data_IF_261648630028
#
_entry.id   IF_261648630028
#
_cell.length_a   1.000
_cell.length_b   1.000
_cell.length_c   1.000
_cell.angle_alpha   90.00
_cell.angle_beta   90.00
_cell.angle_gamma   90.00
#
_symmetry.space_group_name_H-M   'P 1'
#
loop_
_entity.id
_entity.type
_entity.pdbx_description
1 polymer ?
#
# COMPACT_ATOMS: atom_id res chain seq x y z
N UNK A 1 -16.24 19.89 62.87
CA UNK A 1 -16.60 20.53 61.40
C UNK A 1 -15.63 21.09 60.60
N UNK A 2 -14.92 21.11 60.42
CA UNK A 2 -13.99 21.42 58.94
C UNK A 2 -13.20 20.11 59.01
N UNK A 3 -12.90 19.13 59.54
CA UNK A 3 -12.90 17.47 59.54
C UNK A 3 -14.22 16.78 58.59
N UNK A 4 -14.97 17.63 59.17
CA UNK A 4 -16.05 16.41 57.97
C UNK A 4 -16.80 17.50 56.47
N UNK A 5 -16.50 18.57 56.04
CA UNK A 5 -16.23 19.73 55.35
C UNK A 5 -15.43 18.83 54.69
N UNK A 6 -14.41 18.94 54.88
CA UNK A 6 -13.23 18.33 53.61
C UNK A 6 -13.41 17.02 53.39
N UNK A 7 -14.07 15.62 54.47
CA UNK A 7 -14.48 14.46 53.56
C UNK A 7 -15.44 15.07 52.33
N UNK A 8 -16.57 15.67 53.04
CA UNK A 8 -17.46 15.58 51.93
C UNK A 8 -16.91 16.78 50.25
N UNK A 9 -15.88 17.53 50.69
CA UNK A 9 -15.43 18.49 49.50
C UNK A 9 -14.32 16.93 48.63
N UNK A 10 -13.79 16.30 49.48
CA UNK A 10 -13.17 14.87 48.45
C UNK A 10 -14.34 13.58 48.53
N UNK A 11 -15.40 13.83 48.85
CA UNK A 11 -16.32 12.52 48.25
C UNK A 11 -17.28 12.84 47.15
N UNK A 12 -17.51 14.56 47.02
CA UNK A 12 -18.00 15.17 46.29
C UNK A 12 -17.51 15.09 45.10
N UNK A 13 -15.70 15.85 45.33
CA UNK A 13 -14.75 15.63 44.04
C UNK A 13 -14.43 14.60 43.42
N UNK A 14 -14.37 13.24 43.97
CA UNK A 14 -14.23 11.88 43.54
C UNK A 14 -15.68 11.73 43.05
N UNK A 15 -16.50 11.77 43.55
CA UNK A 15 -17.54 11.70 42.28
C UNK A 15 -18.08 12.28 41.00
N UNK A 16 -17.27 13.71 41.05
CA UNK A 16 -17.32 14.41 39.53
C UNK A 16 -16.40 14.31 38.80
N UNK A 17 -15.26 13.90 39.49
CA UNK A 17 -14.44 13.29 38.72
C UNK A 17 -14.68 11.61 37.88
N UNK A 18 -15.06 11.11 38.76
CA UNK A 18 -15.06 9.72 38.39
C UNK A 18 -16.25 9.48 37.18
N UNK A 19 -17.33 10.55 37.41
CA UNK A 19 -18.49 10.98 36.83
C UNK A 19 -18.14 11.06 35.04
N UNK A 20 -17.45 12.54 35.34
CA UNK A 20 -16.82 13.10 33.94
C UNK A 20 -16.08 11.77 33.46
N UNK A 21 -15.07 10.98 33.73
CA UNK A 21 -14.33 9.83 33.36
C UNK A 21 -14.90 8.78 32.72
N UNK A 22 -15.92 8.40 33.55
CA UNK A 22 -16.29 7.54 32.86
C UNK A 22 -17.62 8.02 31.22
N UNK A 23 -18.31 8.78 31.73
CA UNK A 23 -18.92 9.66 30.62
C UNK A 23 -17.90 9.83 29.39
N UNK A 24 -16.76 10.13 29.71
CA UNK A 24 -15.96 10.69 28.53
C UNK A 24 -15.47 9.25 27.67
N UNK A 25 -15.47 8.01 28.43
CA UNK A 25 -14.89 6.89 27.60
C UNK A 25 -16.15 6.24 27.50
N UNK A 26 -17.67 6.34 27.64
CA UNK A 26 -18.74 5.89 27.32
C UNK A 26 -18.88 6.89 26.09
N UNK A 27 -18.79 7.67 25.97
CA UNK A 27 -18.49 8.70 24.42
C UNK A 27 -17.37 8.47 23.56
N UNK A 28 -16.16 7.51 24.00
CA UNK A 28 -15.58 7.51 23.21
C UNK A 28 -15.79 6.13 22.07
N UNK A 29 -15.97 6.96 21.16
CA UNK A 29 -15.86 6.10 19.56
C UNK A 29 -14.92 4.88 19.72
N UNK A 30 -15.28 3.96 19.35
CA UNK A 30 -14.70 2.65 18.85
C UNK A 30 -14.65 3.13 17.73
N UNK A 31 -12.60 2.43 17.36
CA UNK A 31 -12.14 3.06 16.11
C UNK A 31 -12.86 2.20 15.07
N UNK A 32 -13.58 2.68 13.73
CA UNK A 32 -14.18 1.57 12.82
C UNK A 32 -13.06 0.65 12.31
N UNK A 33 -13.50 -0.58 11.59
CA UNK A 33 -12.67 -1.67 10.90
C UNK A 33 -11.69 -0.63 9.61
N UNK A 34 -12.24 0.86 9.07
CA UNK A 34 -11.51 1.47 8.23
C UNK A 34 -10.45 2.97 8.90
N UNK A 35 -10.87 2.81 10.54
CA UNK A 35 -9.80 3.71 11.44
C UNK A 35 -8.60 2.61 11.36
N UNK A 36 -8.79 1.14 11.47
CA UNK A 36 -7.83 0.54 11.56
C UNK A 36 -6.72 0.38 10.75
N UNK A 37 -7.40 -0.18 9.26
CA UNK A 37 -6.91 -0.15 8.10
C UNK A 37 -6.43 1.08 7.20
N UNK A 38 -7.01 2.13 7.82
CA UNK A 38 -6.14 3.57 8.05
C UNK A 38 -4.51 3.87 8.61
N UNK A 39 -4.79 3.31 9.81
CA UNK A 39 -3.35 3.30 10.63
C UNK A 39 -2.29 2.25 10.28
N UNK A 40 -3.41 0.92 9.91
CA UNK A 40 -2.09 0.02 9.32
C UNK A 40 -1.78 0.79 7.95
N UNK A 41 -2.31 1.25 7.43
CA UNK A 41 -1.45 2.27 5.91
C UNK A 41 -0.54 2.93 6.55
N UNK A 42 -1.05 3.82 7.03
CA UNK A 42 -0.07 5.01 7.37
C UNK A 42 1.23 4.79 7.87
N UNK A 43 1.19 3.32 8.97
CA UNK A 43 2.15 2.88 9.27
C UNK A 43 3.00 1.93 8.53
N UNK A 44 2.62 1.54 7.79
CA UNK A 44 3.61 0.76 6.23
C UNK A 44 4.15 2.04 5.76
N UNK A 45 3.39 3.05 5.26
CA UNK A 45 4.15 4.46 4.11
C UNK A 45 4.84 4.30 5.07
N UNK A 46 4.94 4.58 6.43
CA UNK A 46 6.28 5.16 7.50
C UNK A 46 7.82 4.14 7.64
N UNK A 47 7.23 3.25 7.86
CA UNK A 47 8.17 2.11 8.29
C UNK A 47 8.60 1.16 7.49
N UNK A 48 7.69 0.84 6.16
CA UNK A 48 7.61 -0.10 5.21
C UNK A 48 9.02 -0.34 4.48
N UNK A 49 9.95 -1.52 3.86
CA UNK A 49 10.90 -1.13 3.18
C UNK A 49 10.36 -0.86 1.61
N UNK A 50 10.69 -0.63 0.44
CA UNK A 50 10.55 -0.66 -0.51
C UNK A 50 11.05 -2.00 -1.34
N UNK A 51 10.30 -2.85 -2.50
CA UNK A 51 10.70 -4.35 -3.09
C UNK A 51 10.02 -3.85 -4.36
N UNK A 52 10.55 -4.00 -5.53
CA UNK A 52 10.00 -4.35 -6.81
C UNK A 52 8.93 -5.13 -6.85
N UNK A 53 7.82 -5.09 -7.41
CA UNK A 53 6.49 -6.23 -7.71
C UNK A 53 5.96 -5.75 -8.62
N UNK A 54 5.07 -7.06 -9.00
CA UNK A 54 4.11 -6.50 -10.97
C UNK A 54 2.72 -7.14 -9.91
N UNK A 55 1.77 -6.03 -10.63
CA UNK A 55 0.28 -5.96 -10.68
C UNK A 55 0.14 -7.45 -11.20
N UNK A 56 -0.45 -8.18 -10.65
CA UNK A 56 -1.08 -9.12 -11.12
C UNK A 56 -3.09 -9.09 -12.04
N UNK A 57 -3.31 -8.43 -11.04
CA UNK A 57 -4.64 -8.57 -11.22
C UNK A 57 -5.21 -7.21 -10.80
N UNK A 58 -7.16 -6.79 -11.35
CA UNK A 58 -7.45 -5.91 -10.80
C UNK A 58 -8.96 -6.35 -10.65
N UNK A 59 -9.55 -7.00 -9.26
CA UNK A 59 -11.05 -7.17 -9.26
C UNK A 59 -11.83 -6.22 -8.67
N UNK A 60 -12.69 -6.31 -9.53
CA UNK A 60 -14.17 -5.35 -9.08
C UNK A 60 -14.94 -6.28 -8.61
N UNK A 61 -15.74 -6.33 -7.19
CA UNK A 61 -16.40 -6.81 -6.69
C UNK A 61 -17.73 -5.81 -6.72
N UNK A 62 -19.00 -6.24 -7.40
CA UNK A 62 -20.38 -5.84 -6.93
C UNK A 62 -20.29 -4.70 -8.39
N UNK A 63 -19.64 -4.70 -9.52
CA UNK A 63 -19.77 -4.18 -10.28
C UNK A 63 -20.80 -2.88 -10.66
N UNK A 64 -22.04 -3.48 -10.87
CA UNK A 64 -23.32 -3.19 -10.87
C UNK A 64 -24.06 -2.12 -9.84
N UNK A 65 -23.26 -1.79 -8.48
CA UNK A 65 -23.41 -1.32 -7.53
C UNK A 65 -22.32 0.21 -7.72
N UNK A 66 -22.63 1.17 -7.52
CA UNK A 66 -22.10 2.56 -7.48
C UNK A 66 -20.82 2.75 -6.36
N UNK A 67 -21.04 1.63 -5.43
CA UNK A 67 -19.92 1.43 -4.10
C UNK A 67 -19.07 0.67 -4.72
N UNK A 68 -19.01 0.03 -5.83
CA UNK A 68 -18.20 -1.17 -6.29
C UNK A 68 -16.88 -1.31 -5.80
N UNK A 69 -17.07 -2.94 -5.16
CA UNK A 69 -15.11 -2.68 -4.19
C UNK A 69 -14.42 -2.85 -5.27
N UNK A 70 -13.28 -2.27 -4.86
CA UNK A 70 -11.86 -2.31 -5.89
C UNK A 70 -10.31 -3.90 -5.16
N UNK A 71 -9.79 -4.26 -5.63
CA UNK A 71 -9.08 -5.27 -4.68
C UNK A 71 -8.06 -4.93 -6.09
N UNK A 72 -6.76 -4.62 -5.66
CA UNK A 72 -5.30 -4.71 -6.38
C UNK A 72 -4.86 -6.10 -5.71
N UNK A 73 -4.54 -6.82 -6.94
CA UNK A 73 -3.77 -8.01 -6.96
C UNK A 73 -2.17 -7.81 -7.39
N UNK A 74 -1.51 -8.29 -6.59
CA UNK A 74 0.06 -7.84 -6.81
C UNK A 74 0.97 -8.97 -6.16
N UNK A 75 2.36 -9.58 -6.92
CA UNK A 75 3.28 -10.13 -6.26
C UNK A 75 4.55 -9.45 -5.94
N UNK A 76 5.49 -9.96 -4.79
CA UNK A 76 6.85 -9.11 -4.65
C UNK A 76 7.50 -10.71 -4.41
N UNK A 77 8.89 -10.53 -4.19
CA UNK A 77 9.92 -11.33 -3.73
C UNK A 77 10.72 -10.30 -2.55
N UNK A 78 10.46 -11.42 -1.71
CA UNK A 78 11.54 -10.83 -0.26
C UNK A 78 12.27 -12.30 0.21
N UNK A 79 13.76 -12.15 -0.10
CA UNK A 79 14.59 -13.03 0.61
C UNK A 79 14.45 -14.59 -0.70
N UNK A 80 14.00 -14.38 -1.71
CA UNK A 80 13.67 -15.47 -2.90
C UNK A 80 12.42 -16.25 -2.25
N UNK A 81 11.79 -15.52 -1.50
CA UNK A 81 10.27 -15.90 -1.10
C UNK A 81 9.39 -15.26 -1.83
N UNK A 82 8.76 -15.89 -2.29
CA UNK A 82 7.95 -14.71 -3.67
C UNK A 82 5.89 -14.52 -2.86
N UNK A 83 5.72 -13.62 -2.68
CA UNK A 83 4.81 -12.91 -1.66
C UNK A 83 3.84 -12.47 -3.04
N UNK A 84 1.94 -13.29 -2.79
CA UNK A 84 1.18 -12.61 -3.29
C UNK A 84 -0.39 -11.83 -2.44
N UNK A 85 -0.27 -10.99 -2.78
CA UNK A 85 -1.24 -9.93 -1.91
C UNK A 85 -2.19 -9.21 -2.47
N UNK A 86 -3.46 -9.03 -2.07
CA UNK A 86 -4.92 -8.47 -2.64
C UNK A 86 -4.99 -7.24 -1.33
N UNK A 87 -5.09 -5.78 -1.97
CA UNK A 87 -5.14 -5.00 -1.14
C UNK A 87 -6.71 -4.15 -1.81
N UNK A 88 -7.03 -3.66 -0.77
CA UNK A 88 -8.44 -3.15 -0.86
C UNK A 88 -8.52 -1.72 -1.19
N UNK A 89 -8.74 -0.91 -2.77
CA UNK A 89 -8.56 0.25 -2.72
C UNK A 89 -9.30 0.96 -2.92
N UNK A 90 -10.55 0.80 -2.72
CA UNK A 90 -11.87 1.09 -2.72
C UNK A 90 -12.10 2.89 -2.49
N UNK A 91 -11.82 3.03 -1.39
CA UNK A 91 -11.67 4.13 -0.61
C UNK A 91 -10.14 5.34 -1.47
N UNK A 92 -9.43 4.46 -1.95
CA UNK A 92 -7.84 4.96 -2.85
C UNK A 92 -8.32 5.77 -3.95
N UNK A 93 -9.23 5.16 -4.48
CA UNK A 93 -9.39 5.39 -6.10
C UNK A 93 -9.28 7.46 -6.10
N UNK A 94 -9.52 7.54 -5.38
CA UNK A 94 -9.29 9.41 -5.45
C UNK A 94 -7.69 9.92 -5.43
N UNK A 95 -6.80 8.58 -5.17
CA UNK A 95 -5.02 9.21 -5.33
C UNK A 95 -4.48 8.10 -6.42
N UNK A 96 -5.26 7.22 -7.23
CA UNK A 96 -4.58 5.93 -7.73
C UNK A 96 -5.96 6.44 -9.18
N UNK A 97 -4.64 6.41 -10.10
CA UNK A 97 -5.30 6.55 -11.47
C UNK A 97 -5.41 4.66 -11.83
N UNK A 98 -7.06 3.95 -11.68
CA UNK A 98 -6.75 2.88 -11.63
C UNK A 98 -6.95 2.23 -13.35
N UNK A 99 -6.85 3.01 -14.23
CA UNK A 99 -6.77 2.77 -16.02
C UNK A 99 -5.30 2.47 -15.76
N UNK A 100 -4.33 3.05 -14.87
CA UNK A 100 -3.23 2.24 -14.92
C UNK A 100 -3.19 1.28 -14.55
N UNK A 101 -3.53 0.68 -13.61
CA UNK A 101 -3.61 -0.47 -12.86
C UNK A 101 -3.97 -1.92 -13.91
N UNK A 102 -2.77 -2.19 -14.44
CA UNK A 102 -3.35 -3.14 -15.89
C UNK A 102 -2.06 -4.57 -15.64
N UNK A 103 -2.41 -5.64 -15.58
CA UNK A 103 -1.97 -6.64 -15.21
C UNK A 103 -0.29 -6.70 -15.91
N UNK A 104 0.88 -7.06 -15.37
CA UNK A 104 1.98 -7.32 -15.88
C UNK A 104 2.67 -5.84 -15.61
N UNK A 105 2.00 -4.62 -15.23
CA UNK A 105 2.61 -3.51 -14.49
C UNK A 105 3.50 -3.67 -14.08
N UNK A 106 4.64 -3.39 -13.80
CA UNK A 106 5.92 -3.28 -12.43
C UNK A 106 5.20 -2.26 -11.70
N UNK A 107 5.26 -2.54 -10.17
CA UNK A 107 5.07 -1.79 -9.46
C UNK A 107 6.15 -1.70 -7.83
N UNK A 108 6.14 -0.90 -7.20
CA UNK A 108 7.11 -0.75 -6.15
C UNK A 108 5.73 -1.46 -4.63
N UNK A 109 6.41 -1.87 -4.02
CA UNK A 109 5.42 -2.79 -2.67
C UNK A 109 6.43 -1.86 -1.77
N UNK A 110 5.47 -1.69 -0.55
CA UNK A 110 5.62 -1.47 0.68
C UNK A 110 5.63 -2.25 1.64
N UNK A 111 6.86 -3.24 2.21
CA UNK A 111 6.14 -4.09 3.34
C UNK A 111 6.63 -4.18 4.34
N UNK A 112 6.60 -4.88 5.31
CA UNK A 112 6.99 -5.01 7.05
C UNK A 112 8.27 -5.55 6.99
N UNK A 113 9.30 -5.62 7.35
CA UNK A 113 10.56 -6.26 7.09
C UNK A 113 10.47 -7.61 8.57
N UNK A 114 9.58 -7.32 9.28
CA UNK A 114 9.28 -8.38 10.63
C UNK A 114 8.15 -9.06 9.86
N UNK A 115 7.53 -8.80 9.38
CA UNK A 115 6.50 -9.61 8.58
C UNK A 115 5.85 -9.24 6.79
N UNK A 116 6.71 -9.76 6.39
CA UNK A 116 6.41 -9.35 5.10
C UNK A 116 5.36 -9.77 3.82
N UNK A 117 4.78 -10.76 4.52
CA UNK A 117 3.20 -10.35 4.11
C UNK A 117 2.19 -9.24 4.31
N UNK A 118 2.49 -8.18 5.52
CA UNK A 118 2.20 -7.43 5.36
C UNK A 118 2.36 -6.23 4.69
N UNK A 119 1.66 -5.84 3.16
CA UNK A 119 2.25 -4.96 2.47
C UNK A 119 1.33 -4.45 1.62
N UNK A 120 1.53 -3.48 1.51
CA UNK A 120 0.64 -2.20 0.66
C UNK A 120 1.22 -1.60 -0.76
N UNK A 121 0.76 -1.40 -1.63
CA UNK A 121 1.04 -0.43 -2.96
C UNK A 121 0.90 0.72 -3.15
N UNK A 122 -0.59 0.87 -2.43
CA UNK A 122 -1.06 2.35 -2.48
C UNK A 122 -1.32 2.63 -0.50
N UNK A 123 -1.01 4.06 -1.05
CA UNK A 123 -1.53 4.64 0.85
C UNK A 123 -2.44 6.17 0.26
N UNK A 124 -2.81 6.87 1.20
CA UNK A 124 -2.85 8.30 1.56
C UNK A 124 -2.29 8.76 0.95
N UNK A 125 -0.99 8.70 1.30
CA UNK A 125 0.32 9.51 0.61
C UNK A 125 1.32 8.63 0.00
N UNK A 126 1.15 8.06 -0.50
CA UNK A 126 2.14 7.55 -1.78
C UNK A 126 1.34 6.62 -1.99
N UNK A 127 2.03 6.44 -3.65
CA UNK A 127 1.39 5.55 -4.90
C UNK A 127 2.55 4.71 -5.08
N UNK A 128 2.90 3.35 -5.36
CA UNK A 128 3.97 2.38 -6.12
C UNK A 128 3.35 2.26 -7.14
N UNK A 129 2.36 2.94 -8.03
CA UNK A 129 1.62 2.41 -9.26
C UNK A 129 2.40 3.08 -10.40
N UNK A 130 3.04 2.98 -11.15
CA UNK A 130 4.16 3.86 -12.39
C UNK A 130 2.60 4.44 -12.98
N UNK A 131 2.12 5.72 -13.46
CA UNK A 131 1.81 6.06 -14.19
C UNK A 131 2.99 6.23 -15.40
N UNK A 132 2.80 5.52 -16.22
CA UNK A 132 2.63 5.00 -17.84
C UNK A 132 3.87 5.53 -18.72
N UNK A 133 4.95 5.15 -18.00
CA UNK A 133 6.27 5.16 -18.73
C UNK A 133 7.07 3.27 -18.43
N UNK A 134 6.11 2.75 -19.69
CA UNK A 134 6.99 1.19 -19.83
C UNK A 134 8.34 2.04 -20.00
N UNK A 135 9.03 1.47 -18.43
CA UNK A 135 10.34 1.22 -18.85
C UNK A 135 10.83 0.07 -19.30
N UNK A 136 11.50 0.56 -20.90
CA UNK A 136 11.91 -0.10 -21.76
C UNK A 136 13.21 -1.00 -21.26
N UNK A 137 12.80 -1.56 -20.62
CA UNK A 137 14.44 -2.09 -19.16
C UNK A 137 14.76 -3.13 -20.04
N UNK A 138 14.69 -3.29 -21.16
CA UNK A 138 15.76 -4.79 -21.81
C UNK A 138 15.16 -6.18 -21.93
N UNK A 139 13.67 -6.12 -21.37
CA UNK A 139 13.43 -7.72 -21.41
C UNK A 139 12.65 -8.13 -22.52
N UNK A 140 11.89 -7.13 -23.21
CA UNK A 140 12.11 -7.49 -24.31
C UNK A 140 12.76 -8.08 -25.55
N UNK A 141 13.85 -7.79 -25.16
CA UNK A 141 15.07 -8.82 -25.94
C UNK A 141 15.47 -10.14 -25.72
N UNK A 142 14.63 -10.43 -24.83
CA UNK A 142 14.82 -12.61 -24.54
C UNK A 142 14.20 -13.13 -25.15
N UNK A 143 12.77 -12.26 -25.83
CA UNK A 143 11.57 -13.09 -26.70
C UNK A 143 11.60 -13.02 -27.55
N UNK A 144 12.05 -12.03 -28.31
CA UNK A 144 12.61 -11.66 -29.70
C UNK A 144 13.90 -12.24 -29.97
N UNK A 145 14.19 -13.41 -30.64
CA UNK A 145 15.47 -13.91 -30.96
C UNK A 145 15.90 -13.28 -32.18
N UNK A 146 16.41 -11.83 -32.29
CA UNK A 146 17.24 -11.24 -32.69
C UNK A 146 18.64 -11.49 -31.70
N UNK A 147 19.76 -12.19 -32.75
CA UNK A 147 21.28 -12.53 -31.65
C UNK A 147 21.23 -11.05 -32.42
N UNK A 148 22.18 -10.45 -31.90
CA UNK A 148 22.93 -9.15 -32.09
C UNK A 148 24.33 -9.65 -32.83
N UNK A 149 24.03 -9.42 -34.47
CA UNK A 149 25.02 -9.66 -35.87
C UNK A 149 26.06 -8.81 -34.34
N UNK A 150 27.25 -9.67 -34.19
CA UNK A 150 29.06 -8.51 -33.89
C UNK A 150 28.91 -7.17 -35.19
N UNK A 151 30.02 -6.72 -34.36
CA UNK A 151 29.64 -5.33 -35.67
C UNK A 151 30.89 -6.02 -36.59
N UNK A 152 30.72 -5.34 -38.19
CA UNK A 152 31.24 -5.74 -39.20
C UNK A 152 33.06 -5.46 -38.91
N UNK A 153 33.85 -6.96 -39.16
CA UNK A 153 34.99 -6.75 -38.93
C UNK A 153 35.74 -5.73 -39.92
N UNK A 154 36.39 -5.00 -39.42
CA UNK A 154 37.50 -3.90 -40.10
C UNK A 154 37.59 -4.30 -41.37
N UNK A 155 37.57 -5.17 -41.97
CA UNK A 155 38.19 -5.58 -43.21
C UNK A 155 36.99 -5.78 -43.68
N UNK A 156 35.69 -5.49 -43.68
CA UNK A 156 34.15 -5.34 -44.67
C UNK A 156 34.06 -4.13 -44.76
N UNK A 157 34.82 -2.84 -44.31
CA UNK A 157 34.16 -1.46 -44.91
C UNK A 157 35.00 -0.98 -45.74
N UNK A 158 35.86 -1.48 -46.54
CA UNK A 158 36.46 -0.89 -47.46
C UNK A 158 35.93 -1.25 -49.33
N UNK A 159 35.33 -0.30 -50.06
CA UNK A 159 34.76 -0.53 -51.54
C UNK A 159 36.01 -1.09 -52.52
N UNK A 160 35.30 -2.18 -52.64
CA UNK A 160 36.55 -2.89 -53.66
C UNK A 160 36.11 -1.35 -55.26
N UNK A 161 37.50 -0.94 -55.22
CA UNK A 161 37.42 0.07 -56.66
C UNK A 161 37.43 -1.50 -57.83
#
# INVERSE_FOLDING_TARGET
MLTALRLYVIAGSALVLGGLAVLRLATRRKKSAEDHERERRELLDRIGRLVDGTVIDVAELNPDEPNASQLLIYNYDVAGVQYEASQDVTHLRQYVDLHNCRIGVPTSVKYDPQNPGNSIVVSERWSGLHSGTPLRLGIDRMFTGERRQPPPSRHEAAPRK
#
